data_IF_885349525062
#
_entry.id   IF_885349525062
#
_cell.length_a   1.000
_cell.length_b   1.000
_cell.length_c   1.000
_cell.angle_alpha   90.00
_cell.angle_beta   90.00
_cell.angle_gamma   90.00
#
_symmetry.space_group_name_H-M   'P 1'
#
loop_
_entity.id
_entity.type
_entity.pdbx_description
1 polymer ?
#
# COMPACT_ATOMS: atom_id res chain seq x y z
N UNK A 1 0.47 -15.61 -5.18
CA UNK A 1 1.36 -14.56 -4.51
C UNK A 1 0.73 -13.36 -4.16
N UNK A 2 0.52 -12.72 -3.14
CA UNK A 2 -0.06 -11.42 -2.82
C UNK A 2 0.18 -10.23 -3.84
N UNK A 3 -0.47 -9.55 -4.23
CA UNK A 3 -0.65 -8.13 -5.03
C UNK A 3 -0.70 -7.02 -4.40
N UNK A 4 -0.12 -6.01 -4.30
CA UNK A 4 -0.29 -4.28 -4.01
C UNK A 4 -0.21 -3.81 -5.17
N UNK A 5 -1.18 -2.63 -5.40
CA UNK A 5 -1.60 -1.78 -6.70
C UNK A 5 -2.07 -0.44 -5.68
N UNK A 6 -1.21 0.35 -6.04
CA UNK A 6 -1.61 1.99 -5.72
C UNK A 6 -1.69 2.63 -7.17
N UNK A 7 -2.42 3.42 -6.65
CA UNK A 7 -2.76 4.82 -8.02
C UNK A 7 -3.09 6.13 -6.99
N UNK A 8 -1.66 7.19 -7.75
CA UNK A 8 -1.98 8.25 -7.43
C UNK A 8 -2.23 9.56 -8.55
N UNK A 9 -2.87 10.26 -8.12
CA UNK A 9 -3.36 11.58 -9.65
C UNK A 9 -3.20 12.90 -8.39
N UNK A 10 -3.16 14.13 -9.53
CA UNK A 10 -3.23 15.13 -9.05
C UNK A 10 -4.89 15.50 -8.58
N UNK A 11 -5.70 15.03 -8.91
CA UNK A 11 -7.26 15.59 -9.08
C UNK A 11 -7.89 14.01 -7.98
N UNK A 12 -9.38 14.23 -8.32
CA UNK A 12 -10.19 12.97 -8.11
C UNK A 12 -10.41 11.87 -8.95
N UNK A 13 -9.98 10.80 -8.84
CA UNK A 13 -9.71 9.94 -9.99
C UNK A 13 -10.54 8.70 -9.63
N UNK A 14 -11.51 8.14 -10.92
CA UNK A 14 -12.28 7.02 -10.65
C UNK A 14 -11.58 5.61 -11.10
N UNK A 15 -11.01 4.68 -10.81
CA UNK A 15 -10.18 4.17 -11.47
C UNK A 15 -11.05 2.96 -12.29
N UNK A 16 -11.52 2.61 -12.97
CA UNK A 16 -12.51 2.60 -13.86
C UNK A 16 -11.74 1.23 -14.59
N UNK A 17 -10.60 1.36 -15.25
CA UNK A 17 -9.74 0.83 -16.28
C UNK A 17 -8.95 -0.42 -15.63
N UNK A 18 -7.97 0.29 -14.14
CA UNK A 18 -7.20 0.02 -13.69
C UNK A 18 -7.49 -1.24 -12.92
N UNK A 19 -8.46 -1.02 -11.71
CA UNK A 19 -8.77 -2.13 -10.60
C UNK A 19 -9.20 -3.42 -10.96
N UNK A 20 -10.61 -3.30 -12.30
CA UNK A 20 -10.69 -4.41 -12.80
C UNK A 20 -9.71 -5.00 -13.31
N UNK A 21 -8.79 -4.90 -14.20
CA UNK A 21 -7.37 -5.41 -14.84
C UNK A 21 -6.18 -6.38 -13.70
N UNK A 22 -6.16 -5.22 -12.70
CA UNK A 22 -5.18 -5.81 -11.68
C UNK A 22 -6.22 -6.80 -10.92
N UNK A 23 -7.94 -6.86 -10.86
CA UNK A 23 -8.57 -8.26 -9.95
C UNK A 23 -8.16 -9.53 -11.28
N UNK A 24 -8.21 -9.02 -12.25
CA UNK A 24 -8.36 -10.72 -12.77
C UNK A 24 -6.18 -11.25 -12.22
N UNK A 25 -5.73 -10.42 -11.66
CA UNK A 25 -4.42 -11.23 -11.41
C UNK A 25 -4.47 -12.03 -10.35
N UNK A 26 -5.65 -11.94 -10.07
CA UNK A 26 -6.42 -12.62 -8.57
C UNK A 26 -6.91 -13.94 -8.80
N UNK A 27 -6.92 -14.32 -10.19
CA UNK A 27 -7.27 -15.64 -10.53
C UNK A 27 -7.25 -16.59 -9.90
N UNK A 28 -5.82 -16.60 -9.46
CA UNK A 28 -4.82 -18.20 -8.49
C UNK A 28 -5.27 -17.81 -6.95
N UNK A 29 -5.85 -16.56 -6.67
CA UNK A 29 -5.49 -16.11 -5.27
C UNK A 29 -7.19 -15.99 -4.73
N UNK A 30 -7.17 -17.08 -3.98
CA UNK A 30 -8.74 -17.06 -3.45
C UNK A 30 -8.91 -16.89 -2.04
N UNK A 31 -8.30 -15.85 -1.62
CA UNK A 31 -8.37 -15.66 -0.07
C UNK A 31 -8.48 -14.43 -0.30
N UNK A 32 -9.54 -13.34 -0.98
CA UNK A 32 -9.69 -12.12 -0.42
C UNK A 32 -8.88 -11.12 -1.11
N UNK A 33 -9.60 -9.65 -1.09
CA UNK A 33 -9.48 -8.69 -1.25
C UNK A 33 -9.50 -7.68 -0.81
N UNK A 34 -8.89 -6.12 -1.13
CA UNK A 34 -9.66 -4.99 -0.67
C UNK A 34 -9.00 -4.02 -0.87
N UNK A 35 -9.55 -2.66 -0.74
CA UNK A 35 -9.56 -1.75 -1.51
C UNK A 35 -9.47 -0.44 -0.32
N UNK A 36 -8.16 0.23 -0.60
CA UNK A 36 -8.29 1.92 0.76
C UNK A 36 -8.37 3.09 -0.99
N UNK A 37 -8.78 4.25 -0.01
CA UNK A 37 -9.16 5.32 -0.75
C UNK A 37 -9.30 6.84 0.30
N UNK A 38 -9.06 7.60 -0.20
CA UNK A 38 -9.76 8.97 0.42
C UNK A 38 -11.46 9.57 0.13
N UNK A 39 -11.90 10.09 0.75
CA UNK A 39 -12.84 11.14 -0.01
C UNK A 39 -12.45 12.34 1.13
N UNK A 40 -11.85 13.01 0.60
CA UNK A 40 -11.42 14.36 1.29
C UNK A 40 -10.20 14.08 2.30
N UNK A 41 -10.58 13.86 3.38
CA UNK A 41 -8.78 13.53 4.35
C UNK A 41 -9.13 12.40 5.17
N UNK A 42 -10.42 11.72 4.93
CA UNK A 42 -10.94 10.39 5.60
C UNK A 42 -10.27 9.21 4.31
N UNK A 43 -9.91 8.58 5.33
CA UNK A 43 -9.55 6.68 4.59
C UNK A 43 -10.68 6.29 4.83
N UNK A 44 -11.38 5.70 3.85
CA UNK A 44 -11.88 4.54 3.94
C UNK A 44 -11.55 3.20 3.22
N UNK A 45 -11.93 2.21 3.73
CA UNK A 45 -11.46 0.65 3.75
C UNK A 45 -12.80 -0.02 3.26
N UNK A 46 -12.37 -0.66 2.02
CA UNK A 46 -13.82 -1.99 1.45
C UNK A 46 -12.64 -3.00 1.25
N UNK A 47 -13.29 -4.46 1.68
CA UNK A 47 -12.88 -5.52 2.04
C UNK A 47 -13.45 -6.59 2.18
N UNK A 48 -13.34 -7.55 1.61
CA UNK A 48 -14.07 -8.44 1.39
C UNK A 48 -12.88 -10.25 1.45
N UNK A 49 -13.63 -11.42 2.02
CA UNK A 49 -12.68 -12.44 1.79
C UNK A 49 -13.55 -13.63 0.90
N UNK A 50 -14.04 -13.08 -0.18
CA UNK A 50 -14.28 -13.62 -0.93
C UNK A 50 -12.98 -13.60 -1.99
N UNK A 51 -13.24 -14.02 -2.95
CA UNK A 51 -12.48 -14.00 -4.29
C UNK A 51 -12.69 -12.85 -5.33
N UNK A 52 -11.50 -12.18 -6.02
CA UNK A 52 -12.11 -11.03 -6.51
C UNK A 52 -12.15 -11.85 -7.72
N UNK A 53 -11.50 -12.53 -8.45
CA UNK A 53 -11.56 -13.01 -9.46
C UNK A 53 -12.24 -14.86 -9.85
N UNK A 54 -13.51 -14.94 -10.32
CA UNK A 54 -14.05 -16.39 -10.26
C UNK A 54 -14.91 -16.39 -11.29
N UNK A 55 -14.64 -17.47 -11.98
CA UNK A 55 -15.93 -18.03 -13.16
C UNK A 55 -15.58 -16.70 -14.18
N UNK A 56 -14.11 -16.50 -14.84
CA UNK A 56 -13.81 -15.46 -15.52
C UNK A 56 -14.74 -13.98 -15.41
N UNK A 57 -15.11 -13.70 -14.13
CA UNK A 57 -15.66 -12.67 -14.05
C UNK A 57 -14.61 -11.95 -12.66
N UNK A 58 -14.44 -10.56 -12.76
CA UNK A 58 -14.04 -9.89 -11.33
C UNK A 58 -15.30 -9.85 -10.41
N UNK A 59 -15.12 -9.51 -9.01
CA UNK A 59 -16.44 -9.71 -8.38
C UNK A 59 -17.41 -8.52 -8.18
N UNK A 60 -18.62 -8.59 -8.06
CA UNK A 60 -19.46 -7.46 -8.22
C UNK A 60 -19.05 -6.06 -7.50
N UNK A 61 -18.78 -6.43 -6.20
CA UNK A 61 -18.52 -5.61 -5.32
C UNK A 61 -17.08 -4.51 -6.02
N UNK A 62 -16.19 -5.58 -6.81
CA UNK A 62 -14.89 -4.90 -6.91
C UNK A 62 -14.46 -4.23 -8.06
N UNK A 63 -15.70 -4.12 -8.84
CA UNK A 63 -16.36 -3.83 -10.36
C UNK A 63 -17.07 -2.44 -9.85
N UNK A 64 -17.86 -2.97 -8.98
CA UNK A 64 -18.85 -1.70 -8.10
C UNK A 64 -17.97 -0.44 -7.67
N UNK A 65 -17.03 -0.83 -6.92
CA UNK A 65 -15.90 0.30 -6.48
C UNK A 65 -15.41 0.87 -7.19
N UNK A 66 -14.20 -0.09 -8.31
CA UNK A 66 -13.77 0.15 -9.18
C UNK A 66 -14.58 1.52 -10.42
N UNK A 67 -15.92 2.00 -10.18
CA UNK A 67 -16.82 2.88 -10.81
C UNK A 67 -16.97 3.95 -10.25
N UNK A 68 -17.07 3.61 -8.70
CA UNK A 68 -17.72 4.88 -7.69
C UNK A 68 -16.80 4.86 -6.94
N UNK A 69 -15.47 4.69 -6.76
CA UNK A 69 -14.20 5.52 -6.37
C UNK A 69 -13.97 6.72 -6.88
N UNK A 70 -14.09 7.64 -6.10
CA UNK A 70 -13.36 9.10 -6.41
C UNK A 70 -12.41 9.82 -6.02
N UNK A 71 -11.17 9.42 -5.80
CA UNK A 71 -10.07 9.73 -5.01
C UNK A 71 -8.76 10.20 -5.86
N UNK A 72 -8.02 10.85 -5.27
CA UNK A 72 -6.44 11.12 -5.65
C UNK A 72 -5.60 10.16 -5.50
N UNK A 73 -5.42 9.63 -4.19
CA UNK A 73 -4.88 8.52 -3.63
C UNK A 73 -5.86 6.83 -3.41
N UNK A 74 -5.98 5.80 -3.86
CA UNK A 74 -6.27 4.31 -4.17
C UNK A 74 -4.90 3.11 -4.05
N UNK A 75 -5.33 2.62 -3.03
CA UNK A 75 -4.67 1.54 -2.44
C UNK A 75 -5.22 0.13 -2.90
N UNK A 76 -5.12 -0.80 -3.80
CA UNK A 76 -5.82 -2.32 -3.47
C UNK A 76 -4.58 -3.18 -3.79
N UNK A 77 -5.19 -4.45 -2.62
CA UNK A 77 -4.24 -5.35 -2.13
C UNK A 77 -5.16 -7.24 -2.69
N UNK A 78 -4.43 -7.48 -3.38
CA UNK A 78 -5.15 -9.05 -3.62
C UNK A 78 -4.61 -10.11 -2.94
N UNK A 79 -5.38 -10.56 -1.70
CA UNK A 79 -4.99 -11.71 -0.34
C UNK A 79 -4.34 -12.80 -1.69
N UNK A 80 -2.88 -13.28 -0.82
CA UNK A 80 -2.31 -15.17 -1.26
C UNK A 80 -2.95 -16.30 -0.58
N UNK A 81 -3.12 -17.24 -1.21
CA UNK A 81 -3.78 -18.44 -0.36
C UNK A 81 -2.42 -18.39 0.96
N UNK A 82 -2.74 -18.37 1.68
CA UNK A 82 -1.72 -19.45 3.00
C UNK A 82 -3.11 -20.35 3.78
N UNK A 83 -2.36 -21.60 3.98
CA UNK A 83 -3.47 -22.63 4.55
C UNK A 83 -4.17 -21.85 5.90
N UNK A 84 -5.27 -21.43 5.81
CA UNK A 84 -6.42 -20.87 6.70
C UNK A 84 -7.38 -19.97 5.87
N UNK A 85 -8.22 -19.69 6.25
CA UNK A 85 -9.55 -19.02 6.02
C UNK A 85 -9.08 -17.53 6.79
N UNK A 86 -8.88 -16.56 6.18
CA UNK A 86 -8.46 -15.30 6.65
C UNK A 86 -10.04 -14.40 7.19
N UNK A 87 -10.36 -13.58 8.24
CA UNK A 87 -11.29 -12.99 8.24
C UNK A 87 -11.08 -11.60 7.71
N UNK A 88 -12.17 -10.86 7.18
CA UNK A 88 -11.94 -9.62 6.83
C UNK A 88 -11.19 -8.77 7.16
N UNK A 89 -10.90 -8.74 8.26
CA UNK A 89 -10.70 -7.92 8.99
C UNK A 89 -8.56 -7.94 9.28
N UNK A 90 -8.54 -9.03 8.90
CA UNK A 90 -6.75 -9.48 8.67
C UNK A 90 -6.44 -8.76 6.89
N UNK A 91 -7.22 -8.94 6.29
CA UNK A 91 -6.97 -8.46 4.86
C UNK A 91 -6.36 -6.97 4.92
N UNK A 92 -5.36 -6.75 4.35
CA UNK A 92 -4.78 -4.66 3.71
C UNK A 92 -6.06 -4.30 2.69
N UNK A 93 -6.00 -3.28 2.84
CA UNK A 93 -5.29 -1.51 3.28
C UNK A 93 -5.60 -2.28 4.58
N UNK A 94 -5.16 -1.71 5.97
CA UNK A 94 -5.14 -1.39 7.04
C UNK A 94 -5.13 0.15 7.05
N UNK A 95 -6.08 0.47 8.19
CA UNK A 95 -6.28 2.31 8.46
C UNK A 95 -5.67 1.71 10.15
N UNK A 96 -4.98 3.67 10.27
CA UNK A 96 -4.90 4.16 11.57
C UNK A 96 -4.96 5.75 11.54
N UNK A 97 -5.49 6.47 12.40
CA UNK A 97 -5.34 7.73 12.37
C UNK A 97 -4.55 8.47 13.58
N UNK A 98 -3.61 8.67 13.12
CA UNK A 98 -2.33 9.41 13.80
C UNK A 98 -1.20 10.45 13.55
N UNK A 99 -1.21 11.81 13.44
CA UNK A 99 -0.17 12.64 13.49
C UNK A 99 -1.15 13.77 12.61
N UNK A 100 -2.52 13.96 12.72
CA UNK A 100 -3.85 14.60 12.51
C UNK A 100 -3.88 13.92 10.80
N UNK A 101 -3.66 13.09 10.47
CA UNK A 101 -4.13 12.28 9.31
C UNK A 101 -4.70 11.03 9.44
N UNK A 102 -5.28 10.68 8.84
CA UNK A 102 -5.99 9.03 8.36
C UNK A 102 -4.69 8.18 7.61
N UNK A 103 -4.44 7.29 7.78
CA UNK A 103 -3.30 6.63 7.04
C UNK A 103 -3.86 4.95 6.48
N UNK A 104 -3.19 5.01 5.15
CA UNK A 104 -3.74 3.51 4.62
C UNK A 104 -2.20 2.68 4.61
N UNK A 105 -2.12 1.72 4.56
CA UNK A 105 -0.65 0.62 5.01
C UNK A 105 -1.40 -0.75 4.16
N UNK A 106 -0.66 -0.94 3.42
CA UNK A 106 -0.89 -2.56 2.43
C UNK A 106 0.57 -3.05 2.18
N UNK A 107 0.81 -4.24 2.52
CA UNK A 107 2.07 -4.88 2.64
C UNK A 107 2.36 -6.23 2.13
N UNK A 108 3.22 -6.60 1.20
CA UNK A 108 3.64 -8.22 1.03
C UNK A 108 4.87 -8.33 0.87
N UNK A 109 5.13 -9.73 1.82
CA UNK A 109 6.55 -10.48 2.06
C UNK A 109 6.59 -10.57 3.32
N UNK A 110 7.75 -10.98 4.26
CA UNK A 110 7.58 -11.96 5.34
C UNK A 110 8.38 -11.57 6.00
N UNK A 111 8.05 -10.75 7.41
CA UNK A 111 8.58 -10.42 8.48
C UNK A 111 8.73 -11.56 9.74
N UNK A 112 9.96 -12.59 9.97
CA UNK A 112 10.01 -12.93 11.56
C UNK A 112 10.15 -12.06 12.33
N UNK A 113 9.44 -12.53 13.81
CA UNK A 113 10.02 -11.96 15.17
C UNK A 113 9.66 -10.68 15.54
N UNK A 114 8.43 -10.19 14.27
CA UNK A 114 7.86 -8.77 14.17
C UNK A 114 6.69 -8.83 15.24
N UNK A 115 6.01 -10.19 15.49
CA UNK A 115 5.37 -10.10 16.26
C UNK A 115 4.95 -10.06 17.90
N UNK A 116 6.43 -10.27 17.93
CA UNK A 116 6.70 -10.07 19.33
C UNK A 116 6.34 -8.55 19.83
N UNK A 117 6.71 -7.36 18.69
CA UNK A 117 6.57 -5.98 18.76
C UNK A 117 5.62 -5.82 19.84
N UNK A 118 5.56 -4.98 21.01
CA UNK A 118 4.39 -4.24 21.49
C UNK A 118 4.34 -2.95 21.16
N UNK A 119 2.98 -2.53 20.47
CA UNK A 119 2.80 -1.18 20.02
C UNK A 119 2.71 -0.41 21.51
N UNK A 120 3.41 0.91 21.25
CA UNK A 120 3.40 2.08 22.31
C UNK A 120 1.86 2.84 22.36
N UNK A 121 1.82 3.75 21.14
CA UNK A 121 0.90 4.34 20.59
C UNK A 121 -0.70 3.90 20.97
N UNK A 122 -1.69 4.03 20.32
CA UNK A 122 -3.13 4.42 20.41
C UNK A 122 -3.58 5.24 18.68
N UNK A 123 -5.17 4.67 18.81
CA UNK A 123 -5.51 3.01 18.73
C UNK A 123 -4.26 2.26 18.08
N UNK A 124 -4.96 1.02 18.48
CA UNK A 124 -4.52 -0.35 18.17
C UNK A 124 -5.09 -0.97 16.67
N UNK A 125 -4.50 -1.88 16.34
CA UNK A 125 -5.83 -2.39 15.52
C UNK A 125 -5.46 -4.00 15.93
N UNK A 126 -6.66 -4.01 16.25
CA UNK A 126 -7.64 -4.78 17.38
C UNK A 126 -7.15 -6.35 15.98
N UNK A 127 -6.11 -7.00 15.43
CA UNK A 127 -5.78 -7.77 14.56
C UNK A 127 -4.43 -8.15 15.12
N UNK A 128 -4.31 -9.94 15.06
CA UNK A 128 -3.22 -10.48 15.56
C UNK A 128 -2.47 -10.77 14.07
N UNK A 129 -1.84 -10.21 13.35
CA UNK A 129 -1.30 -10.55 12.18
C UNK A 129 -0.32 -9.51 12.20
N UNK A 130 1.03 -10.33 11.25
CA UNK A 130 2.54 -9.65 11.72
C UNK A 130 2.90 -8.26 11.00
N UNK A 131 1.66 -8.46 9.66
CA UNK A 131 1.57 -6.98 9.11
C UNK A 131 1.16 -5.65 9.73
N UNK A 132 0.09 -6.15 10.55
CA UNK A 132 -0.79 -5.49 11.43
C UNK A 132 0.34 -4.42 12.66
N UNK A 133 1.39 -5.79 13.13
CA UNK A 133 2.27 -5.10 14.18
C UNK A 133 3.64 -4.06 13.44
N UNK A 134 3.70 -4.27 11.54
CA UNK A 134 4.71 -3.25 10.83
C UNK A 134 3.94 -2.10 10.90
N UNK A 135 2.63 -1.85 10.90
CA UNK A 135 2.26 -0.77 10.66
C UNK A 135 1.80 0.26 11.59
N UNK A 136 1.97 -0.70 12.93
CA UNK A 136 1.68 -0.15 14.45
C UNK A 136 3.09 0.24 14.65
N UNK A 137 4.34 -0.58 14.02
CA UNK A 137 5.89 0.17 14.17
C UNK A 137 6.20 1.04 13.84
N UNK A 138 6.08 1.43 12.73
CA UNK A 138 6.11 2.57 11.86
C UNK A 138 5.26 4.14 12.13
N UNK A 139 4.32 3.76 12.84
CA UNK A 139 3.43 4.82 13.57
C UNK A 139 4.03 5.10 14.55
N UNK A 140 4.21 4.24 15.48
CA UNK A 140 4.87 4.59 16.75
C UNK A 140 6.48 5.21 16.33
N UNK A 141 6.99 4.81 15.45
CA UNK A 141 8.42 5.71 15.42
C UNK A 141 7.87 6.73 14.65
N UNK A 142 6.88 7.10 13.84
CA UNK A 142 6.62 8.25 13.12
C UNK A 142 6.55 9.70 14.51
N UNK A 143 5.30 9.08 15.41
CA UNK A 143 4.77 9.75 16.52
C UNK A 143 5.49 10.02 17.13
N UNK A 144 7.05 8.80 17.68
CA UNK A 144 8.41 9.82 18.34
C UNK A 144 8.93 10.65 17.80
N UNK A 145 9.45 10.21 16.53
CA UNK A 145 9.81 11.44 16.14
C UNK A 145 9.42 12.52 15.52
N UNK A 146 8.14 12.83 15.25
CA UNK A 146 7.65 14.09 15.55
C UNK A 146 7.56 14.89 16.88
N UNK A 147 7.57 14.04 18.21
CA UNK A 147 7.22 14.38 19.49
C UNK A 147 8.74 15.24 19.59
N UNK A 148 9.80 14.84 19.11
CA UNK A 148 11.51 14.91 19.44
C UNK A 148 11.52 16.13 18.55
N UNK A 149 11.32 16.22 17.11
CA UNK A 149 11.68 17.14 16.07
C UNK A 149 9.87 17.71 15.67
N UNK A 150 9.34 18.21 16.01
CA UNK A 150 7.94 18.62 15.47
C UNK A 150 8.20 19.38 14.30
N UNK A 151 9.55 19.62 13.62
CA UNK A 151 9.20 20.40 12.29
C UNK A 151 9.95 19.04 11.02
N UNK A 152 10.22 17.82 11.82
CA UNK A 152 10.35 17.28 10.97
C UNK A 152 9.39 16.56 9.58
N UNK A 153 10.01 16.41 8.65
CA UNK A 153 9.60 16.04 7.07
C UNK A 153 8.80 14.74 7.91
N UNK A 154 7.91 14.38 7.15
CA UNK A 154 7.17 12.58 7.29
C UNK A 154 8.12 11.97 6.66
N UNK A 155 8.24 12.33 5.50
CA UNK A 155 9.53 11.77 4.48
C UNK A 155 11.21 11.72 5.39
N UNK A 156 11.61 12.32 5.76
CA UNK A 156 12.57 11.95 6.85
C UNK A 156 12.24 11.15 7.85
N UNK A 157 11.48 11.46 8.30
CA UNK A 157 11.04 10.77 9.67
C UNK A 157 10.68 9.05 9.06
N UNK A 158 10.12 8.95 7.89
CA UNK A 158 9.29 8.06 7.37
C UNK A 158 10.96 6.89 7.11
N UNK A 159 11.74 7.92 6.53
CA UNK A 159 13.33 7.29 6.15
C UNK A 159 13.67 6.57 7.23
N UNK A 160 14.00 7.40 8.48
CA UNK A 160 14.65 7.03 9.46
C UNK A 160 13.79 5.26 9.98
N UNK A 161 12.53 5.66 10.50
CA UNK A 161 11.77 4.21 11.00
C UNK A 161 11.83 3.27 9.93
N UNK A 162 11.70 3.51 8.60
CA UNK A 162 12.08 1.97 7.74
C UNK A 162 13.59 1.30 8.11
N UNK A 163 14.54 2.40 8.14
CA UNK A 163 15.88 2.15 8.61
C UNK A 163 15.85 1.22 10.12
N UNK A 164 15.32 1.99 11.26
CA UNK A 164 14.96 1.33 12.27
C UNK A 164 14.26 -0.20 12.53
N UNK A 165 13.13 -0.34 11.63
CA UNK A 165 12.68 -1.67 11.36
C UNK A 165 13.49 -2.64 10.86
N UNK A 166 14.42 -2.15 9.67
CA UNK A 166 14.97 -3.05 9.15
C UNK A 166 16.28 -4.00 9.72
N UNK A 167 16.77 -2.50 10.69
CA UNK A 167 17.53 -3.41 11.69
C UNK A 167 17.17 -4.20 12.70
N UNK A 168 15.75 -3.57 13.40
CA UNK A 168 15.44 -4.36 14.58
C UNK A 168 14.46 -5.63 13.94
N UNK A 169 13.90 -5.92 12.76
CA UNK A 169 13.00 -6.81 12.21
C UNK A 169 13.93 -7.09 10.59
N UNK A 170 14.67 -7.76 10.35
CA UNK A 170 15.61 -7.95 9.02
C UNK A 170 14.07 -8.55 8.67
N UNK A 171 13.98 -8.64 7.51
CA UNK A 171 12.73 -8.90 6.41
C UNK A 171 12.71 -8.77 5.18
N UNK A 172 11.45 -9.33 3.85
CA UNK A 172 11.04 -8.85 2.88
C UNK A 172 9.97 -7.90 2.52
N UNK A 173 10.05 -7.20 2.59
CA UNK A 173 8.77 -5.67 2.81
C UNK A 173 8.86 -5.11 1.51
N UNK A 174 7.51 -5.09 0.51
CA UNK A 174 6.77 -4.51 0.25
C UNK A 174 6.07 -3.48 0.18
N UNK A 175 6.02 -2.49 0.08
CA UNK A 175 4.26 -1.80 1.12
C UNK A 175 4.50 -0.79 0.43
N UNK A 176 3.06 -0.01 0.62
CA UNK A 176 2.35 0.95 0.71
C UNK A 176 1.89 1.68 2.08
N UNK A 177 2.39 3.11 2.26
CA UNK A 177 1.89 3.65 3.36
C UNK A 177 1.27 4.75 3.03
N UNK A 178 0.23 5.00 2.75
CA UNK A 178 -0.72 6.75 2.02
C UNK A 178 -1.38 7.92 3.58
N UNK A 179 -1.56 8.79 3.10
CA UNK A 179 -2.44 9.42 3.63
C UNK A 179 -3.00 9.95 2.72
N UNK A 180 -4.18 11.32 2.60
CA UNK A 180 -4.46 12.17 1.57
C UNK A 180 -3.80 12.90 0.38
N UNK A 181 -2.42 12.82 0.83
CA UNK A 181 -1.55 14.17 0.10
C UNK A 181 -0.70 13.48 -0.27
N UNK A 182 -0.26 12.04 0.05
CA UNK A 182 1.42 10.95 -0.31
C UNK A 182 0.67 10.07 0.04
N UNK A 183 1.02 9.10 -1.56
CA UNK A 183 1.92 7.84 -1.21
C UNK A 183 3.46 8.00 -1.27
N UNK A 184 3.61 6.44 -0.24
CA UNK A 184 4.74 6.23 0.05
C UNK A 184 5.65 4.81 -0.37
N UNK A 185 5.87 4.65 -0.97
CA UNK A 185 6.28 3.17 -1.32
C UNK A 185 7.59 2.42 -1.44
N UNK A 186 7.80 1.47 -0.45
CA UNK A 186 9.20 1.15 -0.53
C UNK A 186 9.11 -0.71 -0.86
N UNK A 187 10.33 -0.82 -1.50
CA UNK A 187 10.58 -2.05 -1.70
C UNK A 187 12.08 -2.88 -1.46
N UNK A 188 12.32 -3.68 -0.78
CA UNK A 188 13.67 -4.02 -0.62
C UNK A 188 13.24 -5.72 -0.85
N UNK A 189 12.08 -6.02 -1.66
CA UNK A 189 11.86 -7.80 -1.69
C UNK A 189 10.96 -8.09 -3.11
N UNK A 190 9.76 -7.52 -3.53
CA UNK A 190 9.27 -7.80 -4.47
C UNK A 190 9.69 -5.79 -5.38
N UNK A 191 9.76 -6.05 -6.82
CA UNK A 191 10.57 -5.07 -7.36
C UNK A 191 9.04 -4.74 -7.63
N UNK A 192 8.83 -3.38 -7.48
CA UNK A 192 7.88 -2.30 -8.06
C UNK A 192 8.24 -2.00 -9.16
N UNK A 193 6.68 -1.70 -9.83
CA UNK A 193 6.54 -1.10 -11.12
C UNK A 193 5.98 0.14 -11.14
N UNK A 194 6.15 0.94 -11.81
CA UNK A 194 5.65 2.29 -12.06
C UNK A 194 5.39 3.00 -13.69
N UNK A 195 4.20 3.26 -13.72
CA UNK A 195 3.41 3.87 -14.79
C UNK A 195 3.12 5.17 -14.96
N UNK A 196 3.25 5.88 -15.43
CA UNK A 196 2.81 7.26 -15.59
C UNK A 196 1.75 7.49 -17.25
N UNK A 197 0.53 7.47 -16.81
CA UNK A 197 -0.20 7.69 -17.92
C UNK A 197 -1.20 8.80 -17.99
N UNK A 198 -1.18 9.63 -18.95
CA UNK A 198 -1.96 10.70 -19.63
C UNK A 198 -3.69 10.31 -19.34
N UNK A 199 -4.48 10.78 -19.33
CA UNK A 199 -5.47 10.76 -18.72
C UNK A 199 -6.26 12.34 -19.15
N UNK A 200 -7.79 12.22 -19.33
CA UNK A 200 -8.22 13.68 -20.26
C UNK A 200 -8.41 14.55 -19.30
N UNK A 201 -7.89 14.68 -17.66
CA UNK A 201 -8.56 15.98 -16.68
C UNK A 201 -6.93 15.62 -15.89
N UNK A 202 -5.78 15.10 -16.62
CA UNK A 202 -4.32 15.05 -16.11
C UNK A 202 -3.40 13.76 -16.08
N UNK A 203 -2.47 13.67 -15.34
CA UNK A 203 -1.51 12.46 -14.96
C UNK A 203 -2.43 12.10 -14.23
N UNK A 204 -2.07 10.37 -14.35
CA UNK A 204 -1.91 9.31 -13.36
C UNK A 204 -0.85 8.47 -13.33
N UNK A 205 -0.80 8.13 -12.08
CA UNK A 205 0.50 7.34 -11.45
C UNK A 205 0.03 5.92 -10.97
N UNK A 206 0.63 5.29 -11.79
CA UNK A 206 0.27 3.50 -10.98
C UNK A 206 1.21 3.23 -10.26
N UNK A 207 1.43 2.43 -9.45
CA UNK A 207 2.21 1.39 -8.60
C UNK A 207 1.83 -0.02 -8.15
N UNK A 208 2.75 -0.59 -8.63
CA UNK A 208 2.25 -2.08 -8.83
C UNK A 208 3.63 -2.98 -8.26
N UNK A 209 3.26 -4.21 -8.22
CA UNK A 209 4.64 -4.91 -7.67
C UNK A 209 3.64 -6.22 -9.07
N UNK A 210 2.62 -5.96 -9.78
CA UNK A 210 2.58 -6.85 -10.96
C UNK A 210 2.31 -6.08 -12.36
N UNK A 211 3.38 -6.31 -12.77
CA UNK A 211 3.16 -5.35 -14.31
C UNK A 211 1.66 -6.67 -15.53
N UNK A 212 2.05 -7.57 -15.16
CA UNK A 212 1.57 -8.40 -16.38
C UNK A 212 -0.15 -8.18 -16.42
N UNK A 213 -0.40 -7.84 -17.15
CA UNK A 213 -2.32 -8.31 -17.68
C UNK A 213 -2.49 -6.28 -17.59
N UNK A 214 -1.86 -6.10 -16.82
CA UNK A 214 -2.04 -4.19 -16.81
C UNK A 214 -1.55 -3.88 -18.08
N UNK A 215 -2.52 -3.63 -19.04
CA UNK A 215 -1.72 -3.83 -20.82
C UNK A 215 -1.24 -2.98 -21.32
N UNK A 216 0.27 -1.98 -20.72
CA UNK A 216 0.98 -1.39 -21.28
C UNK A 216 2.11 -1.67 -21.14
N UNK A 217 3.15 -1.51 -22.33
CA UNK A 217 4.72 -1.83 -22.25
C UNK A 217 5.73 -0.71 -21.38
N UNK A 218 4.96 0.49 -20.97
CA UNK A 218 5.78 1.46 -20.80
C UNK A 218 6.11 1.36 -19.18
N UNK A 219 5.79 0.52 -18.96
CA UNK A 219 5.84 -0.24 -17.31
C UNK A 219 8.04 0.35 -16.80
N UNK A 220 7.90 1.09 -16.20
CA UNK A 220 9.50 1.07 -15.27
C UNK A 220 9.79 0.22 -13.88
N UNK A 221 10.48 -0.53 -14.38
CA UNK A 221 10.94 -0.60 -13.16
C UNK A 221 11.59 0.09 -11.62
N UNK A 222 11.39 -0.02 -10.44
CA UNK A 222 12.00 0.23 -9.41
C UNK A 222 12.50 -0.40 -9.04
N UNK A 223 14.45 0.11 -9.37
CA UNK A 223 15.55 -0.79 -8.82
C UNK A 223 16.27 -0.53 -7.38
N UNK A 224 16.27 -0.89 -6.76
CA UNK A 224 16.92 -0.66 -5.19
C UNK A 224 18.41 -0.66 -6.06
N UNK A 225 19.44 -0.35 -5.27
CA UNK A 225 20.76 0.23 -5.56
C UNK A 225 21.05 -1.27 -4.71
N UNK A 226 21.79 -2.48 -5.77
CA UNK A 226 22.25 -3.79 -4.60
C UNK A 226 23.17 -3.27 -3.36
N UNK A 227 23.49 -2.62 -3.12
CA UNK A 227 23.81 -2.10 -1.96
C UNK A 227 23.43 -1.52 -0.62
N UNK A 228 21.87 -1.16 -1.13
CA UNK A 228 20.91 -0.71 -0.22
C UNK A 228 20.06 -1.64 0.81
N UNK A 229 19.49 -1.01 1.44
CA UNK A 229 18.88 -2.19 2.12
C UNK A 229 17.36 -1.97 1.56
N UNK A 230 17.04 -0.98 0.78
CA UNK A 230 15.83 -0.86 -0.01
C UNK A 230 15.70 0.31 -0.58
N UNK A 231 14.53 0.70 -1.52
CA UNK A 231 14.23 1.86 -2.16
C UNK A 231 13.05 2.34 -1.81
N UNK A 232 12.59 3.31 -1.25
CA UNK A 232 11.73 4.46 -1.02
C UNK A 232 11.10 5.47 -1.69
N UNK A 233 10.35 5.55 -2.39
CA UNK A 233 9.44 6.62 -3.50
C UNK A 233 8.40 7.38 -2.33
N UNK A 234 8.63 8.88 -2.42
CA UNK A 234 7.75 9.63 -2.39
C UNK A 234 6.85 10.21 -3.53
N UNK A 235 5.72 9.85 -3.73
CA UNK A 235 4.62 10.37 -4.57
C UNK A 235 3.90 11.54 -4.39
N UNK A 236 3.60 12.52 -4.78
CA UNK A 236 2.27 13.58 -4.64
C UNK A 236 1.30 13.61 -5.89
N UNK A 237 0.50 13.31 -6.04
CA UNK A 237 -0.04 13.50 -7.55
C UNK A 237 0.13 12.37 -8.21
N UNK A 238 0.39 13.05 -9.60
CA UNK A 238 0.82 11.51 -10.50
C UNK A 238 2.70 11.95 -10.48
N UNK A 239 3.55 12.62 -9.84
CA UNK A 239 4.21 12.81 -9.71
C UNK A 239 5.75 12.17 -8.38
N UNK A 240 6.65 11.60 -8.87
CA UNK A 240 7.98 10.71 -7.82
C UNK A 240 8.46 11.87 -7.59
N UNK A 241 8.48 12.39 -6.12
CA UNK A 241 8.90 13.77 -5.79
C UNK A 241 10.30 13.51 -5.61
N UNK A 242 10.75 12.25 -5.05
CA UNK A 242 11.64 11.71 -4.40
C UNK A 242 11.50 9.91 -4.71
N UNK A 243 12.81 9.84 -4.96
CA UNK A 243 13.48 7.98 -5.35
C UNK A 243 14.77 8.01 -4.75
N UNK A 244 15.17 7.19 -3.80
CA UNK A 244 16.33 6.88 -3.60
C UNK A 244 16.12 5.78 -1.87
N UNK A 245 17.31 5.66 -2.02
CA UNK A 245 17.95 4.47 -0.59
C UNK A 245 17.91 4.17 0.67
N UNK A 246 17.44 3.61 1.36
CA UNK A 246 17.07 3.63 2.73
C UNK A 246 18.25 2.62 3.54
#
# INVERSE_FOLDING_TARGET
>A
MCDILAISAGYNYTPREYLPVFAEKGKDNMNGWGIGFFREDHALVEKSSEQVFSNQQVHESFQRLARVIDSRIIISHINCPKSGGHHSAQLHPFKLSFLDHDWLFAQVGVVENINAYQTRETPRLEIDVYTARIFEYLRDQLILLHRKNPYISVYIALRIAIQELLDDYPGKYTFFLANESFLFAFCNFRQLMILKVSESMGDVLLVTSVKEGLSRTDWHPITPDPQSQGELLVIAGPDVLYAGDV
#
